data_IF_253508264858
#
_entry.id   IF_253508264858
#
_cell.length_a   1.000
_cell.length_b   1.000
_cell.length_c   1.000
_cell.angle_alpha   90.00
_cell.angle_beta   90.00
_cell.angle_gamma   90.00
#
_symmetry.space_group_name_H-M   'P 1'
#
loop_
_entity.id
_entity.type
_entity.pdbx_description
1 polymer ?
#
# COMPACT_ATOMS: atom_id res chain seq x y z
N UNK A 1 45.10 1.07 -10.68
CA UNK A 1 43.94 0.50 -11.00
C UNK A 1 42.89 0.10 -9.71
N UNK A 2 41.50 0.55 -9.57
CA UNK A 2 40.98 0.70 -8.51
C UNK A 2 40.26 -0.58 -8.30
N UNK A 3 40.49 -1.14 -7.09
CA UNK A 3 40.05 -2.08 -6.32
C UNK A 3 38.20 -2.12 -6.67
N UNK A 4 37.67 -2.74 -7.60
CA UNK A 4 36.42 -2.91 -7.35
C UNK A 4 36.09 -3.64 -6.64
N UNK A 5 35.81 -3.84 -5.17
CA UNK A 5 35.73 -4.79 -3.96
C UNK A 5 34.46 -5.24 -4.39
N UNK A 6 34.76 -6.69 -4.76
CA UNK A 6 33.76 -7.67 -4.47
C UNK A 6 33.10 -7.97 -3.44
N UNK A 7 31.35 -7.05 -3.59
CA UNK A 7 30.82 -7.11 -2.13
C UNK A 7 30.48 -8.30 -2.05
N UNK A 8 30.07 -9.24 -0.97
CA UNK A 8 30.42 -10.02 -0.29
C UNK A 8 28.78 -10.55 -0.48
N UNK A 9 28.30 -12.12 -1.43
CA UNK A 9 26.58 -11.83 -1.16
C UNK A 9 25.78 -11.90 -0.37
N UNK A 10 26.76 -12.07 0.64
CA UNK A 10 25.53 -11.64 1.85
C UNK A 10 25.30 -10.57 2.82
N UNK A 11 26.31 -9.47 1.58
CA UNK A 11 26.32 -7.72 2.30
C UNK A 11 25.21 -7.35 1.27
N UNK A 12 25.42 -7.61 0.28
CA UNK A 12 24.52 -7.40 -0.67
C UNK A 12 22.96 -7.83 -0.18
N UNK A 13 22.61 -8.88 -0.08
CA UNK A 13 21.42 -9.85 0.63
C UNK A 13 21.09 -9.38 1.64
N UNK A 14 21.78 -8.40 2.47
CA UNK A 14 21.16 -7.47 4.08
C UNK A 14 20.94 -6.25 3.59
N UNK A 15 21.69 -5.23 2.27
CA UNK A 15 21.26 -4.40 1.78
C UNK A 15 19.98 -4.56 0.95
N UNK A 16 19.58 -5.72 0.28
CA UNK A 16 18.17 -5.86 -0.17
C UNK A 16 16.91 -5.82 1.09
N UNK A 17 17.22 -6.51 2.17
CA UNK A 17 16.29 -6.78 3.46
C UNK A 17 16.13 -5.61 3.79
N UNK A 18 17.20 -4.69 3.78
CA UNK A 18 17.15 -3.02 4.48
C UNK A 18 16.10 -2.70 3.46
N UNK A 19 16.66 -2.76 2.58
CA UNK A 19 15.59 -1.63 1.21
C UNK A 19 14.42 -2.04 1.61
N UNK A 20 13.85 -3.36 1.30
CA UNK A 20 12.82 -3.78 1.53
C UNK A 20 11.97 -3.66 2.51
N UNK A 21 12.78 -3.51 4.11
CA UNK A 21 11.98 -2.92 4.95
C UNK A 21 11.93 -1.74 4.99
N UNK A 22 12.72 -0.73 4.27
CA UNK A 22 12.51 1.06 4.41
C UNK A 22 11.30 0.85 3.32
N UNK A 23 10.91 0.46 2.43
CA UNK A 23 10.45 0.93 1.27
C UNK A 23 8.71 0.16 1.87
N UNK A 24 8.77 -0.85 2.84
CA UNK A 24 7.44 -0.92 2.70
C UNK A 24 7.21 -0.61 3.84
N UNK A 25 7.92 0.15 4.99
CA UNK A 25 7.86 1.11 5.73
C UNK A 25 6.55 2.58 5.55
N UNK A 26 7.77 2.81 4.15
CA UNK A 26 7.25 3.93 3.00
C UNK A 26 5.55 3.68 2.70
N UNK A 27 5.62 2.63 2.23
CA UNK A 27 4.24 1.78 1.76
C UNK A 27 3.02 1.56 2.54
N UNK A 28 3.73 1.38 3.86
CA UNK A 28 2.84 1.57 4.80
C UNK A 28 1.97 2.46 5.49
N UNK A 29 3.35 3.58 5.28
CA UNK A 29 2.46 5.07 5.69
C UNK A 29 1.72 5.88 5.00
N UNK A 30 2.12 5.66 3.43
CA UNK A 30 1.01 6.17 2.51
C UNK A 30 -0.65 5.36 2.30
N UNK A 31 0.11 4.06 2.73
CA UNK A 31 -1.37 3.21 2.54
C UNK A 31 -2.41 3.95 4.08
N UNK A 32 -2.07 4.24 5.31
CA UNK A 32 -2.76 4.80 6.03
C UNK A 32 -2.71 6.12 6.10
N UNK A 33 -1.91 7.14 5.12
CA UNK A 33 -2.93 7.87 4.97
C UNK A 33 -4.14 8.42 4.04
N UNK A 34 -3.70 7.61 2.89
CA UNK A 34 -4.60 7.07 2.03
C UNK A 34 -6.73 6.74 2.73
N UNK A 35 -6.07 5.81 3.61
CA UNK A 35 -6.93 5.66 4.85
C UNK A 35 -8.04 6.51 5.89
N UNK A 36 -6.92 7.19 6.16
CA UNK A 36 -7.20 8.38 7.35
C UNK A 36 -7.75 9.29 6.02
N UNK A 37 -7.12 10.23 5.24
CA UNK A 37 -7.68 11.00 4.73
C UNK A 37 -9.00 10.81 3.60
N UNK A 38 -9.35 9.57 2.86
CA UNK A 38 -9.94 9.52 2.31
C UNK A 38 -11.03 8.72 2.39
N UNK A 39 -10.65 7.50 3.21
CA UNK A 39 -11.86 6.49 3.21
C UNK A 39 -12.73 6.21 4.91
N UNK A 40 -12.27 6.86 5.79
CA UNK A 40 -12.53 7.41 7.44
C UNK A 40 -13.53 8.43 7.21
N UNK A 41 -13.56 9.39 6.13
CA UNK A 41 -14.30 10.52 6.46
C UNK A 41 -15.86 10.26 5.23
N UNK A 42 -15.36 9.30 4.78
CA UNK A 42 -16.60 8.23 4.11
C UNK A 42 -17.91 8.17 4.79
N UNK A 43 -17.76 7.97 5.78
CA UNK A 43 -18.87 7.50 7.05
C UNK A 43 -19.93 9.01 7.65
N UNK A 44 -19.39 9.78 7.48
CA UNK A 44 -19.94 10.93 7.41
C UNK A 44 -20.89 10.86 6.95
N UNK A 45 -22.18 12.04 7.60
CA UNK A 45 -23.20 12.33 7.07
C UNK A 45 -23.48 13.27 5.66
N UNK A 46 -22.21 14.05 5.96
CA UNK A 46 -22.22 15.01 4.83
C UNK A 46 -21.32 14.57 3.39
N UNK A 47 -21.05 13.34 3.55
CA UNK A 47 -20.90 12.36 1.77
C UNK A 47 -21.79 12.62 1.12
N UNK A 48 -21.43 12.86 -0.02
CA UNK A 48 -22.10 13.35 -1.33
C UNK A 48 -22.98 11.81 -1.62
N UNK A 49 -23.90 11.40 -1.98
CA UNK A 49 -24.57 10.32 -2.26
C UNK A 49 -23.75 9.53 -3.26
N UNK A 50 -23.67 9.85 -4.27
CA UNK A 50 -22.56 9.27 -4.98
C UNK A 50 -21.20 8.98 -4.79
N UNK A 51 -20.72 9.82 -3.76
CA UNK A 51 -19.13 9.02 -3.37
C UNK A 51 -19.89 8.15 -2.13
N UNK A 52 -20.84 7.85 -1.53
CA UNK A 52 -21.28 6.95 -0.55
C UNK A 52 -21.61 5.50 -1.11
N UNK A 53 -22.50 5.68 -2.27
CA UNK A 53 -23.07 4.94 -2.41
C UNK A 53 -21.89 3.46 -3.47
N UNK A 54 -20.95 4.74 -3.75
CA UNK A 54 -20.05 3.74 -4.70
C UNK A 54 -18.29 3.47 -3.84
N UNK A 55 -18.71 3.97 -2.16
CA UNK A 55 -17.39 3.84 -1.48
C UNK A 55 -16.67 2.18 -1.56
N UNK A 56 -17.47 1.36 -1.81
CA UNK A 56 -17.09 0.15 -1.73
C UNK A 56 -15.99 -0.20 -3.34
N UNK A 57 -16.57 -0.10 -4.15
CA UNK A 57 -15.94 0.23 -5.84
C UNK A 57 -14.75 0.93 -5.50
N UNK A 58 -14.34 2.36 -5.57
CA UNK A 58 -13.40 3.16 -4.94
C UNK A 58 -12.22 2.73 -4.42
N UNK A 59 -12.78 1.84 -2.98
CA UNK A 59 -11.75 1.76 -2.46
C UNK A 59 -11.14 0.17 -2.44
N UNK A 60 -12.34 -0.95 -2.40
CA UNK A 60 -12.50 -2.32 -2.81
C UNK A 60 -12.34 -2.31 -1.38
N UNK A 61 -10.68 -3.53 -1.44
CA UNK A 61 -10.78 -4.20 -0.16
C UNK A 61 -9.66 -3.51 0.36
N UNK A 62 -8.98 -2.09 -0.27
CA UNK A 62 -7.56 -1.28 0.37
C UNK A 62 -7.29 -1.81 1.85
N UNK A 63 -8.53 -1.56 2.63
CA UNK A 63 -8.35 -1.63 3.79
C UNK A 63 -7.87 -2.79 4.49
N UNK A 64 -8.32 -4.04 4.21
CA UNK A 64 -7.62 -4.80 4.53
C UNK A 64 -6.09 -5.01 3.60
N UNK A 65 -5.67 -4.85 2.57
CA UNK A 65 -4.69 -4.87 2.43
C UNK A 65 -3.58 -3.93 3.30
N UNK A 66 -3.81 -2.68 3.00
CA UNK A 66 -3.18 -1.66 4.45
C UNK A 66 -2.87 -2.25 5.83
N UNK A 67 -3.79 -3.39 6.41
CA UNK A 67 -4.02 -3.89 7.67
C UNK A 67 -2.72 -4.79 7.34
N UNK A 68 -3.26 -5.95 6.21
CA UNK A 68 -1.49 -7.14 6.27
C UNK A 68 -1.04 -6.35 6.01
N UNK A 69 0.02 -5.44 5.33
CA UNK A 69 1.23 -4.93 4.99
C UNK A 69 1.60 -4.85 6.66
N UNK A 70 0.91 -3.61 6.96
CA UNK A 70 1.28 -2.74 8.26
C UNK A 70 1.65 -3.74 9.55
N UNK A 71 0.62 -4.67 9.78
CA UNK A 71 0.59 -5.77 11.12
C UNK A 71 1.43 -6.91 10.83
N UNK A 72 1.46 -7.35 9.51
CA UNK A 72 2.05 -9.25 9.26
C UNK A 72 3.22 -8.73 8.43
N UNK A 73 2.99 -8.69 7.14
CA UNK A 73 4.08 -8.34 6.55
C UNK A 73 5.22 -7.34 6.92
N UNK A 74 4.97 -6.65 7.15
CA UNK A 74 6.44 -5.43 7.65
C UNK A 74 7.12 -6.21 9.35
N UNK A 75 5.85 -6.67 10.11
CA UNK A 75 6.23 -6.95 11.44
C UNK A 75 7.10 -8.75 10.92
N UNK A 76 6.45 -9.11 9.97
CA UNK A 76 7.13 -10.49 9.42
C UNK A 76 8.61 -10.23 8.95
N UNK A 77 8.63 -9.29 8.05
CA UNK A 77 9.98 -8.72 7.59
C UNK A 77 10.91 -8.53 8.66
N UNK A 78 10.72 -7.42 9.28
CA UNK A 78 11.59 -6.97 10.58
C UNK A 78 11.98 -8.25 11.49
N UNK A 79 11.31 -9.01 11.80
CA UNK A 79 11.23 -10.54 12.72
C UNK A 79 12.57 -10.90 12.24
N UNK A 80 12.68 -11.76 10.59
CA UNK A 80 13.19 -12.66 9.90
C UNK A 80 14.18 -11.52 9.03
N UNK A 81 14.64 -10.52 9.65
CA UNK A 81 15.66 -9.63 8.61
C UNK A 81 17.13 -10.27 9.01
N UNK A 82 17.25 -10.75 9.64
CA UNK A 82 18.66 -11.26 10.07
C UNK A 82 18.82 -12.62 9.58
N UNK A 83 17.62 -13.19 8.95
CA UNK A 83 17.36 -14.63 8.85
C UNK A 83 17.06 -14.85 7.28
N UNK A 84 17.67 -14.70 6.16
CA UNK A 84 16.92 -14.06 4.96
C UNK A 84 16.53 -15.41 4.41
N UNK A 85 16.89 -16.90 4.73
CA UNK A 85 16.44 -17.87 4.37
C UNK A 85 14.94 -18.31 5.10
N UNK A 86 15.03 -17.86 6.24
CA UNK A 86 13.45 -18.05 7.36
C UNK A 86 12.84 -17.11 6.43
N UNK A 87 12.98 -15.34 6.20
CA UNK A 87 12.19 -14.69 5.65
C UNK A 87 11.73 -15.44 4.33
N UNK A 88 12.49 -15.75 3.92
CA UNK A 88 11.63 -16.24 2.25
C UNK A 88 10.63 -17.38 2.50
N UNK A 89 10.72 -18.31 3.52
CA UNK A 89 9.58 -19.47 4.05
C UNK A 89 8.77 -18.38 5.11
N UNK A 90 8.73 -17.33 5.46
CA UNK A 90 7.78 -16.66 6.35
C UNK A 90 7.22 -16.16 4.78
N UNK A 91 7.16 -15.76 4.01
CA UNK A 91 6.42 -14.71 2.85
C UNK A 91 5.65 -15.95 2.41
N UNK A 92 6.55 -17.18 2.23
CA UNK A 92 5.30 -18.24 1.42
C UNK A 92 4.21 -18.67 2.56
N UNK A 93 4.56 -18.74 3.28
CA UNK A 93 3.51 -19.12 4.13
C UNK A 93 2.58 -17.79 4.22
N UNK A 94 2.59 -16.69 3.80
CA UNK A 94 2.01 -15.43 3.95
C UNK A 94 1.18 -15.31 2.44
N UNK A 95 1.55 -16.46 1.26
CA UNK A 95 1.21 -16.40 0.16
C UNK A 95 -0.68 -15.99 -0.43
N UNK A 96 -1.48 -16.87 0.45
CA UNK A 96 -2.71 -16.74 0.22
C UNK A 96 -3.13 -15.08 0.84
N UNK A 97 -2.56 -14.39 2.15
CA UNK A 97 -2.54 -13.48 2.36
C UNK A 97 -2.47 -11.77 0.98
N UNK A 98 -1.55 -12.03 0.06
CA UNK A 98 -1.13 -11.79 -1.14
C UNK A 98 -2.68 -11.92 -1.98
N UNK A 99 -3.51 -13.38 -1.74
CA UNK A 99 -4.58 -12.98 -3.05
C UNK A 99 -5.51 -12.01 -3.00
N UNK A 100 -5.38 -10.78 -1.70
CA UNK A 100 -6.60 -9.50 -1.54
C UNK A 100 -5.61 -8.35 -2.76
N UNK A 101 -4.49 -8.51 -3.21
CA UNK A 101 -4.20 -8.06 -4.03
C UNK A 101 -4.71 -8.13 -5.57
N UNK A 102 -5.32 -9.46 -5.75
CA UNK A 102 -6.18 -9.84 -7.18
C UNK A 102 -7.36 -9.42 -7.16
N UNK A 103 -8.08 -9.19 -6.04
CA UNK A 103 -9.55 -8.73 -6.12
C UNK A 103 -9.35 -7.19 -6.14
N UNK A 104 -8.15 -6.22 -5.71
CA UNK A 104 -7.75 -5.08 -5.84
C UNK A 104 -7.76 -4.66 -6.96
N UNK A 105 -6.76 -5.51 -7.17
CA UNK A 105 -6.11 -5.16 -9.19
C UNK A 105 -7.29 -5.20 -10.73
N UNK A 106 -8.18 -6.27 -10.09
CA UNK A 106 -9.73 -6.66 -10.74
C UNK A 106 -10.60 -5.04 -10.90
N UNK A 107 -10.88 -4.81 -9.61
CA UNK A 107 -11.46 -3.36 -9.37
C UNK A 107 -11.31 -2.22 -9.98
N UNK A 108 -9.84 -1.70 -9.63
CA UNK A 108 -8.80 -1.13 -10.02
C UNK A 108 -9.51 0.07 -11.04
N UNK A 109 -9.34 -0.90 -12.32
CA UNK A 109 -9.80 0.12 -13.33
C UNK A 109 -11.25 0.61 -13.57
N UNK A 110 -12.23 -0.23 -12.71
CA UNK A 110 -13.65 0.66 -12.82
C UNK A 110 -13.69 1.40 -11.55
N UNK A 111 -12.71 1.74 -10.82
CA UNK A 111 -12.49 2.46 -9.64
C UNK A 111 -12.19 4.03 -10.38
N UNK A 112 -11.29 3.75 -11.20
CA UNK A 112 -10.63 4.71 -11.83
C UNK A 112 -11.47 5.31 -13.09
N UNK A 113 -12.62 4.84 -13.86
CA UNK A 113 -13.26 5.17 -14.65
C UNK A 113 -14.37 5.83 -14.22
N UNK A 114 -14.80 5.25 -12.63
CA UNK A 114 -15.44 6.20 -11.47
C UNK A 114 -15.35 7.39 -11.49
N UNK A 115 -14.01 7.86 -10.96
CA UNK A 115 -13.00 8.81 -10.73
C UNK A 115 -12.72 9.48 -11.75
N UNK A 116 -12.66 9.38 -12.96
CA UNK A 116 -12.96 9.55 -14.07
C UNK A 116 -14.07 10.61 -14.57
N UNK A 117 -15.07 9.57 -14.26
CA UNK A 117 -16.50 9.89 -15.26
C UNK A 117 -17.60 10.92 -14.31
N UNK A 118 -17.22 10.51 -13.24
CA UNK A 118 -18.36 10.79 -12.22
C UNK A 118 -18.21 12.47 -11.37
N UNK A 119 -18.74 13.57 -12.19
CA UNK A 119 -18.46 14.85 -11.52
C UNK A 119 -18.33 15.12 -10.39
N UNK A 120 -19.52 14.47 -9.53
CA UNK A 120 -19.13 14.81 -8.02
C UNK A 120 -18.34 13.81 -7.03
N UNK A 121 -18.50 12.96 -7.69
CA UNK A 121 -16.90 11.81 -7.05
C UNK A 121 -15.75 12.23 -7.36
N UNK A 122 -15.06 12.87 -8.68
CA UNK A 122 -13.74 13.90 -8.88
C UNK A 122 -14.16 14.78 -8.01
N UNK A 123 -15.40 15.44 -7.94
CA UNK A 123 -14.84 17.08 -7.33
C UNK A 123 -14.42 16.24 -5.99
N UNK A 124 -15.44 15.42 -5.64
CA UNK A 124 -15.10 15.22 -4.06
C UNK A 124 -13.62 14.86 -3.68
N UNK A 125 -12.77 13.97 -4.62
CA UNK A 125 -11.57 13.70 -4.42
C UNK A 125 -10.38 14.95 -4.28
N UNK A 126 -11.12 15.65 -5.70
CA UNK A 126 -9.91 16.68 -5.69
C UNK A 126 -9.45 17.64 -4.47
N UNK A 127 -10.33 17.62 -3.82
CA UNK A 127 -10.37 18.63 -2.18
C UNK A 127 -9.69 17.76 -1.43
N UNK A 128 -8.24 17.47 -1.85
CA UNK A 128 -7.12 17.60 -0.92
C UNK A 128 -5.54 17.80 -0.80
N UNK A 129 -4.81 18.46 -0.05
CA UNK A 129 -3.67 19.40 -0.20
C UNK A 129 -2.68 18.86 -0.82
N UNK A 130 -2.56 18.64 -1.96
CA UNK A 130 -1.37 17.63 -2.50
C UNK A 130 -0.64 18.65 -3.48
N UNK A 131 -1.53 19.80 -3.74
CA UNK A 131 -0.75 20.94 -4.21
C UNK A 131 0.26 22.40 -3.08
N UNK A 132 0.29 22.11 -2.07
CA UNK A 132 0.53 22.92 -1.13
C UNK A 132 2.23 22.47 -0.60
N UNK A 133 2.59 20.82 -0.93
CA UNK A 133 3.55 20.24 -0.49
C UNK A 133 5.10 20.32 -1.75
N UNK A 134 4.18 21.08 -2.39
CA UNK A 134 5.36 20.60 -3.88
C UNK A 134 5.40 22.13 -4.18
N UNK A 135 4.99 23.18 -3.73
CA UNK A 135 5.71 24.96 -3.79
C UNK A 135 6.62 25.35 -2.60
#
# INVERSE_FOLDING_TARGET
MSHRTRERPAECLAAVVRELIETEEEFGRDMRQVVARYMRPLDKASTPKPVFDNRELLFSNFRQIAEFHNTVLLEGIKYYAGEPRALGRALLRMEREFDKHVAYCRDEPLAQHLLATNPVVHKYFQVSPISTIAS
#
